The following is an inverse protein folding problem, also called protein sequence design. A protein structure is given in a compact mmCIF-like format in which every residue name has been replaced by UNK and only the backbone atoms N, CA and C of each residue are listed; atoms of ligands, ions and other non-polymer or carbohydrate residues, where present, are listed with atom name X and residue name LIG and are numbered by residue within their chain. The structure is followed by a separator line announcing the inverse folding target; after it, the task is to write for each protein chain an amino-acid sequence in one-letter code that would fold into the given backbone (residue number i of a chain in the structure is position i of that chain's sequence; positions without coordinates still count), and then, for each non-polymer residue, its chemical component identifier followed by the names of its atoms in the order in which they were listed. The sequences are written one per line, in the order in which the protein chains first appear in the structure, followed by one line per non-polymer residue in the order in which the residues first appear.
data_IF_378577253794
#
_entry.id   IF_378577253794
#
_cell.length_a   1.000
_cell.length_b   1.000
_cell.length_c   1.000
_cell.angle_alpha   90.00
_cell.angle_beta   90.00
_cell.angle_gamma   90.00
#
_symmetry.space_group_name_H-M   'P 1'
#
loop_
_entity.id
_entity.type
_entity.pdbx_description
1 polymer ?
#
# COMPACT_ATOMS: atom_id res chain seq x y z
N UNK A 1 20.04 -17.72 9.25
CA UNK A 1 19.89 -16.59 9.77
C UNK A 1 18.17 -17.25 10.73
N UNK A 2 17.61 -16.14 11.82
CA UNK A 2 16.86 -16.34 12.83
C UNK A 2 15.27 -15.50 12.21
N UNK A 3 14.44 -16.23 12.33
CA UNK A 3 13.40 -15.65 11.87
C UNK A 3 13.12 -14.37 12.07
N UNK A 4 13.42 -13.62 13.12
CA UNK A 4 13.38 -12.14 13.86
C UNK A 4 14.17 -11.36 12.80
N UNK A 5 15.32 -11.85 12.38
CA UNK A 5 15.91 -11.01 11.33
C UNK A 5 15.49 -11.26 9.90
N UNK A 6 14.99 -12.03 9.32
CA UNK A 6 14.26 -11.93 8.41
C UNK A 6 13.38 -11.48 7.85
N UNK A 7 12.24 -11.21 9.05
CA UNK A 7 11.38 -10.23 9.16
C UNK A 7 11.61 -8.39 9.09
N UNK A 8 12.78 -8.25 10.05
CA UNK A 8 13.90 -7.26 9.92
C UNK A 8 14.01 -6.65 8.53
N UNK A 9 14.73 -7.74 7.90
CA UNK A 9 14.67 -7.62 6.91
C UNK A 9 13.92 -7.22 5.46
N UNK A 10 13.25 -7.83 5.78
CA UNK A 10 11.59 -7.35 5.04
C UNK A 10 10.90 -6.07 5.18
N UNK A 11 11.12 -6.19 6.08
CA UNK A 11 10.73 -4.70 6.99
C UNK A 11 11.77 -3.16 6.22
N UNK A 12 13.19 -3.63 6.20
CA UNK A 12 13.93 -2.54 5.66
C UNK A 12 13.68 -2.93 4.53
N UNK A 13 13.60 -3.69 3.77
CA UNK A 13 13.63 -3.89 1.91
C UNK A 13 12.25 -3.34 1.30
N UNK A 14 11.22 -3.14 2.40
CA UNK A 14 9.61 -2.83 1.66
C UNK A 14 10.11 -1.41 1.88
N UNK A 15 10.43 -0.72 2.91
CA UNK A 15 10.85 0.61 3.11
C UNK A 15 12.03 1.10 1.96
N UNK A 16 12.83 0.40 1.91
CA UNK A 16 14.35 0.67 0.69
C UNK A 16 12.98 0.97 -0.55
N UNK A 17 12.21 -0.17 -0.64
CA UNK A 17 11.90 -0.25 -2.07
C UNK A 17 10.22 0.87 -2.34
N UNK A 18 9.70 1.73 -1.42
CA UNK A 18 9.40 2.84 -0.85
C UNK A 18 9.83 3.88 -1.52
N UNK A 19 11.03 3.97 -0.39
CA UNK A 19 11.43 5.03 -1.49
C UNK A 19 12.10 5.28 -2.13
N UNK A 20 12.31 4.17 -3.14
CA UNK A 20 13.01 3.63 -4.31
C UNK A 20 11.73 4.44 -5.18
N UNK A 21 10.72 3.86 -5.25
CA UNK A 21 9.68 4.35 -5.34
C UNK A 21 9.13 5.36 -5.75
N UNK A 22 9.31 5.78 -4.53
CA UNK A 22 8.88 7.74 -4.75
C UNK A 22 9.85 9.10 -4.91
N UNK A 23 11.33 8.03 -4.77
CA UNK A 23 11.69 8.61 -5.59
C UNK A 23 11.58 9.03 -7.64
N UNK A 24 11.42 7.83 -7.89
CA UNK A 24 11.36 7.63 -9.37
C UNK A 24 9.84 8.33 -9.68
N UNK A 25 8.89 8.54 -8.81
CA UNK A 25 7.96 9.13 -8.89
C UNK A 25 8.00 10.63 -9.22
N UNK A 26 9.51 10.84 -8.03
CA UNK A 26 9.28 12.37 -7.91
C UNK A 26 9.93 12.99 -9.36
N UNK A 27 11.17 11.98 -9.65
CA UNK A 27 12.06 12.22 -10.90
C UNK A 27 11.09 12.33 -11.92
N UNK A 28 10.42 11.32 -12.66
CA UNK A 28 9.26 11.07 -13.40
C UNK A 28 8.91 12.66 -13.13
N UNK A 29 8.07 12.96 -12.37
CA UNK A 29 7.06 14.09 -12.20
C UNK A 29 7.48 15.60 -12.44
N UNK A 30 8.65 15.66 -11.97
CA UNK A 30 9.89 17.09 -12.39
C UNK A 30 10.63 16.74 -13.73
N UNK A 31 10.37 15.81 -14.28
CA UNK A 31 10.75 15.37 -15.78
C UNK A 31 9.25 16.06 -16.31
N UNK A 32 8.13 15.60 -16.37
CA UNK A 32 7.22 16.26 -16.83
C UNK A 32 6.92 17.81 -16.77
N UNK A 33 7.25 18.05 -15.48
CA UNK A 33 6.69 19.43 -15.59
C UNK A 33 7.71 20.75 -16.03
N UNK A 34 9.01 19.87 -16.37
CA UNK A 34 9.89 20.81 -16.66
C UNK A 34 9.77 20.84 -18.24
N UNK A 35 9.73 19.57 -18.89
CA UNK A 35 8.41 19.64 -20.36
C UNK A 35 7.38 20.45 -20.59
N UNK A 36 6.79 20.47 -19.89
CA UNK A 36 5.55 20.70 -19.90
C UNK A 36 5.95 22.81 -19.44
N UNK A 37 6.30 23.29 -19.11
CA UNK A 37 7.34 24.69 -18.68
C UNK A 37 8.04 25.14 -20.15
N UNK A 38 8.40 24.24 -20.41
CA UNK A 38 9.66 24.34 -22.21
C UNK A 38 8.13 24.85 -22.55
N UNK A 39 7.32 24.09 -23.12
CA UNK A 39 6.05 24.78 -23.81
C UNK A 39 4.92 25.78 -23.24
N UNK A 40 5.18 26.49 -21.89
CA UNK A 40 4.78 27.06 -20.94
C UNK A 40 3.34 26.96 -20.09
N UNK A 41 2.98 25.56 -20.97
CA UNK A 41 1.27 25.20 -20.57
C UNK A 41 1.66 23.94 -21.51
N UNK A 42 0.37 22.88 -20.88
CA UNK A 42 0.05 21.41 -21.10
C UNK A 42 -0.51 21.41 -22.26
N UNK A 43 -1.33 22.46 -22.35
CA UNK A 43 -2.53 22.85 -23.71
C UNK A 43 -1.32 23.04 -24.78
N UNK A 44 0.04 23.38 -24.99
CA UNK A 44 0.71 23.75 -25.47
C UNK A 44 1.50 22.64 -26.06
N UNK A 45 1.44 21.81 -25.54
CA UNK A 45 2.36 20.20 -26.17
C UNK A 45 2.35 19.56 -27.02
N UNK A 46 2.84 19.49 -28.07
CA UNK A 46 3.14 18.51 -28.89
C UNK A 46 2.46 17.10 -28.55
N UNK A 47 1.24 16.89 -29.25
CA UNK A 47 0.86 15.50 -28.63
C UNK A 47 1.44 14.11 -28.65
N UNK A 48 2.47 14.04 -29.48
CA UNK A 48 4.09 13.07 -29.38
C UNK A 48 4.21 13.39 -28.02
N UNK A 49 4.90 14.14 -26.98
CA UNK A 49 5.12 14.15 -25.64
C UNK A 49 4.18 14.29 -24.95
N UNK A 50 2.98 14.34 -24.85
CA UNK A 50 1.37 14.14 -24.48
C UNK A 50 1.50 12.75 -23.83
N UNK A 51 1.21 12.14 -25.66
CA UNK A 51 1.58 10.34 -25.19
C UNK A 51 2.45 10.19 -24.61
N UNK A 52 3.81 10.53 -24.61
CA UNK A 52 5.09 9.60 -24.14
C UNK A 52 4.59 10.39 -22.53
N UNK A 53 4.17 11.47 -22.01
CA UNK A 53 3.91 11.50 -20.45
C UNK A 53 2.71 10.46 -20.39
N UNK A 54 1.71 10.23 -20.91
CA UNK A 54 0.78 9.24 -20.69
C UNK A 54 1.35 7.41 -20.67
N UNK A 55 2.18 7.26 -21.65
CA UNK A 55 3.08 6.12 -21.23
C UNK A 55 3.66 6.15 -20.66
N UNK A 56 4.64 7.10 -20.06
CA UNK A 56 5.64 6.77 -18.96
C UNK A 56 4.77 6.77 -17.24
N UNK A 57 3.73 7.13 -16.82
CA UNK A 57 2.60 7.46 -16.24
C UNK A 57 2.12 5.76 -15.87
N UNK A 58 1.36 5.48 -17.24
CA UNK A 58 1.20 4.07 -17.04
C UNK A 58 2.03 2.80 -16.56
N UNK A 59 3.27 3.19 -17.82
CA UNK A 59 4.61 2.14 -17.01
C UNK A 59 4.84 2.29 -15.91
N UNK A 60 4.57 3.51 -14.94
CA UNK A 60 5.19 3.26 -13.62
C UNK A 60 4.21 2.26 -12.92
N UNK A 61 2.79 2.76 -13.37
CA UNK A 61 1.84 1.92 -12.55
C UNK A 61 2.12 0.43 -12.80
N UNK A 62 2.30 0.14 -13.95
CA UNK A 62 2.30 -0.91 -14.14
C UNK A 62 3.64 -2.30 -13.10
N UNK A 63 4.40 -1.08 -12.84
CA UNK A 63 5.76 -1.78 -12.85
C UNK A 63 5.92 -1.34 -10.83
N UNK A 64 5.34 -0.04 -10.65
CA UNK A 64 5.54 0.01 -9.58
C UNK A 64 4.62 0.64 -8.41
N UNK A 65 3.30 -0.30 -9.12
CA UNK A 65 1.99 -0.34 -8.12
C UNK A 65 2.36 -1.26 -6.79
N UNK A 66 1.48 -0.75 -5.62
CA UNK A 66 1.62 -1.63 -4.72
C UNK A 66 0.07 -2.06 -5.16
N UNK A 67 -0.46 -3.52 -4.36
CA UNK A 67 0.72 -4.79 -4.47
C UNK A 67 0.86 -4.94 -5.71
N UNK A 68 0.03 -4.69 -7.25
CA UNK A 68 0.05 -5.17 -8.46
C UNK A 68 1.12 -5.16 -9.00
N UNK A 69 2.09 -4.57 -8.81
CA UNK A 69 3.21 -3.83 -9.60
C UNK A 69 4.44 -5.31 -9.35
N UNK A 70 5.08 -5.15 -10.91
CA UNK A 70 6.73 -6.11 -10.98
C UNK A 70 7.16 -5.97 -10.09
N UNK A 71 7.98 -5.40 -9.53
CA UNK A 71 8.67 -5.10 -8.50
C UNK A 71 8.42 -5.24 -7.34
N UNK A 72 6.99 -4.71 -7.26
CA UNK A 72 6.46 -5.11 -5.89
C UNK A 72 6.16 -6.84 -5.95
N UNK A 73 5.96 -7.60 -6.33
CA UNK A 73 5.25 -9.07 -6.57
C UNK A 73 6.70 -9.85 -6.75
N UNK A 74 7.97 -9.54 -7.35
CA UNK A 74 9.30 -9.74 -7.20
C UNK A 74 9.40 -9.93 -5.99
N UNK A 75 9.84 -8.70 -5.18
CA UNK A 75 10.04 -8.53 -3.73
C UNK A 75 9.50 -9.13 -2.77
N UNK A 76 7.93 -9.32 -3.20
CA UNK A 76 6.97 -10.78 -1.99
C UNK A 76 7.31 -11.89 -2.67
N UNK A 77 7.75 -12.11 -3.52
CA UNK A 77 7.87 -13.36 -4.09
C UNK A 77 9.49 -14.00 -3.30
N UNK A 78 10.61 -12.97 -3.13
CA UNK A 78 11.17 -13.30 -3.00
C UNK A 78 11.42 -13.13 -1.19
N UNK A 79 10.26 -12.35 -0.40
CA UNK A 79 10.00 -12.62 0.77
C UNK A 79 9.44 -13.53 1.20
N UNK A 80 8.13 -14.09 0.52
CA UNK A 80 7.61 -15.67 0.89
C UNK A 80 8.80 -16.69 0.42
N UNK A 81 9.44 -16.71 -0.24
CA UNK A 81 11.10 -17.65 -0.57
C UNK A 81 11.72 -18.18 0.85
N UNK A 82 12.13 -16.96 1.05
CA UNK A 82 13.03 -16.60 2.59
C UNK A 82 11.91 -17.20 3.73
N UNK A 83 11.22 -16.73 3.98
CA UNK A 83 10.51 -17.34 4.92
C UNK A 83 10.49 -18.75 4.70
N UNK A 84 9.57 -19.58 3.49
CA UNK A 84 9.42 -20.96 3.05
C UNK A 84 11.10 -21.56 3.73
N UNK A 85 12.40 -21.07 3.36
CA UNK A 85 13.06 -21.71 3.74
C UNK A 85 13.50 -22.14 5.21
N UNK A 86 12.90 -20.88 5.56
CA UNK A 86 13.92 -20.43 7.31
C UNK A 86 12.67 -21.87 8.42
N UNK A 87 11.58 -21.58 7.45
CA UNK A 87 10.46 -22.60 8.08
C UNK A 87 10.74 -23.87 7.86
N UNK A 88 11.48 -24.17 6.97
CA UNK A 88 11.47 -25.88 6.25
C UNK A 88 12.98 -26.46 7.27
N UNK A 89 13.91 -25.30 7.45
CA UNK A 89 15.42 -25.60 8.39
C UNK A 89 14.88 -25.65 9.89
N UNK A 90 12.96 -25.33 10.45
CA UNK A 90 12.47 -25.73 11.64
C UNK A 90 11.85 -26.76 12.27
N UNK A 91 11.69 -27.53 11.13
CA UNK A 91 10.73 -28.93 10.99
C UNK A 91 11.76 -30.38 11.17
N UNK A 92 12.10 -30.67 12.33
CA UNK A 92 12.64 -31.77 12.34
C UNK A 92 12.38 -33.54 10.99
N UNK A 93 13.16 -33.54 10.27
CA UNK A 93 13.18 -34.27 9.22
C UNK A 93 12.43 -35.84 9.28
N UNK A 94 11.77 -36.11 10.80
CA UNK A 94 11.29 -37.84 11.40
C UNK A 94 9.52 -37.22 11.06
N UNK A 95 9.00 -36.05 10.49
CA UNK A 95 7.42 -35.75 10.68
C UNK A 95 7.04 -35.31 9.43
N UNK A 96 7.86 -35.84 8.22
CA UNK A 96 7.91 -35.45 6.70
C UNK A 96 6.42 -36.12 6.27
N UNK A 97 5.56 -37.21 7.32
CA UNK A 97 4.46 -37.99 6.63
C UNK A 97 3.38 -37.51 7.00
N UNK A 98 2.99 -36.60 6.64
CA UNK A 98 1.09 -35.59 6.47
C UNK A 98 1.35 -34.70 5.74
N UNK A 99 0.67 -34.78 4.76
CA UNK A 99 -0.02 -33.54 4.11
C UNK A 99 -0.22 -32.23 4.44
N UNK A 100 -0.26 -31.27 4.37
CA UNK A 100 -0.42 -29.79 5.22
C UNK A 100 -2.61 -29.82 5.02
N UNK A 101 -3.47 -29.94 5.44
CA UNK A 101 -4.25 -29.20 5.28
C UNK A 101 -4.02 -27.91 5.84
N UNK A 102 -4.82 -26.96 4.76
CA UNK A 102 -4.84 -25.59 4.72
C UNK A 102 -5.17 -25.05 5.82
N UNK A 103 -4.92 -25.32 6.82
CA UNK A 103 -4.59 -24.18 7.90
C UNK A 103 -3.81 -22.83 8.31
N UNK A 104 -4.76 -21.82 7.79
CA UNK A 104 -4.24 -20.21 7.83
C UNK A 104 -4.02 -20.05 9.38
N UNK A 105 -2.66 -19.63 9.43
CA UNK A 105 -1.68 -19.49 10.37
C UNK A 105 -2.26 -18.24 11.47
N UNK A 106 -3.38 -18.56 11.96
CA UNK A 106 -3.21 -17.57 13.54
C UNK A 106 -2.37 -16.36 13.77
N UNK A 107 -1.42 -16.88 13.62
CA UNK A 107 -0.20 -15.67 14.05
C UNK A 107 -0.25 -14.39 12.57
N UNK A 108 -0.77 -14.56 11.23
CA UNK A 108 -1.18 -13.59 10.69
C UNK A 108 -2.09 -12.18 11.05
N UNK A 109 -3.42 -13.25 11.78
CA UNK A 109 -4.12 -12.84 12.39
C UNK A 109 -3.89 -11.74 13.66
N UNK A 110 -2.88 -12.37 14.26
CA UNK A 110 -2.20 -11.23 15.24
C UNK A 110 -1.31 -10.83 15.47
N UNK A 111 -0.76 -10.59 14.05
CA UNK A 111 -0.24 -9.36 13.57
C UNK A 111 -0.98 -8.08 13.26
N UNK A 112 -2.32 -8.29 12.37
CA UNK A 112 -3.64 -7.48 12.07
C UNK A 112 -3.58 -7.17 13.44
N UNK A 113 -4.61 -7.50 14.13
CA UNK A 113 -4.70 -7.43 15.53
C UNK A 113 -3.80 -5.90 16.20
N UNK A 114 -2.66 -5.90 16.47
CA UNK A 114 -1.58 -5.48 16.81
C UNK A 114 -1.66 -3.75 15.87
N UNK A 115 -1.58 -4.01 14.65
CA UNK A 115 -1.90 -2.61 13.70
C UNK A 115 -3.14 -2.03 14.26
N UNK A 116 -4.65 -3.01 13.94
CA UNK A 116 -5.64 -2.13 14.70
C UNK A 116 -5.25 -1.19 16.13
N UNK A 117 -4.83 -1.83 16.45
CA UNK A 117 -4.90 -1.09 17.92
C UNK A 117 -4.10 0.33 18.09
N UNK A 118 -2.78 0.78 17.01
CA UNK A 118 -2.20 1.54 16.89
C UNK A 118 -3.08 2.83 16.20
N UNK A 119 -4.00 2.33 15.36
CA UNK A 119 -4.76 3.76 14.89
C UNK A 119 -6.03 4.06 15.77
N UNK A 120 -6.37 3.60 16.47
CA UNK A 120 -7.99 3.63 17.53
C UNK A 120 -7.34 4.46 18.58
N UNK A 121 -5.68 4.39 19.01
CA UNK A 121 -5.29 5.32 20.25
C UNK A 121 -5.06 6.82 19.49
N UNK A 122 -4.54 6.93 18.29
CA UNK A 122 -4.38 8.25 17.59
C UNK A 122 -5.69 9.50 17.63
N UNK A 123 -7.10 8.80 17.54
CA UNK A 123 -8.35 9.15 17.49
C UNK A 123 -8.95 9.74 18.33
N UNK A 124 -8.68 9.65 19.67
CA UNK A 124 -9.08 9.85 20.67
C UNK A 124 -8.42 10.61 21.59
N UNK A 125 -8.06 12.14 20.57
CA UNK A 125 -7.33 13.21 21.14
C UNK A 125 -8.00 14.27 20.95
N UNK A 126 -9.25 14.81 20.45
CA UNK A 126 -9.83 15.97 20.49
C UNK A 126 -11.02 15.74 21.13
N UNK A 127 -11.68 16.46 21.98
CA UNK A 127 -12.74 16.48 22.87
C UNK A 127 -13.29 17.56 22.22
N UNK A 128 -14.00 17.77 21.52
CA UNK A 128 -14.82 19.17 20.68
C UNK A 128 -16.30 18.69 21.16
N UNK A 129 -16.56 19.40 22.37
CA UNK A 129 -17.60 19.45 22.80
C UNK A 129 -18.40 20.54 20.94
N UNK A 130 -19.98 20.25 21.18
CA UNK A 130 -20.29 21.37 20.57
C UNK A 130 -21.64 20.33 20.84
N UNK A 131 -22.93 21.37 22.02
CA UNK A 131 -23.53 21.88 22.10
C UNK A 131 -24.67 21.21 20.98
N UNK A 132 -26.02 20.62 21.63
CA UNK A 132 -27.19 20.82 21.14
C UNK A 132 -27.72 21.90 20.29
N UNK A 133 -28.53 22.19 18.80
CA UNK A 133 -28.60 22.84 18.28
C UNK A 133 -29.21 22.25 16.95
N UNK A 134 -30.40 21.71 16.66
CA UNK A 134 -31.13 21.42 15.64
C UNK A 134 -32.57 21.58 16.42
N UNK A 135 -32.86 22.56 16.84
CA UNK A 135 -34.83 23.59 16.10
C UNK A 135 -34.64 23.70 15.06
N UNK A 136 -35.78 22.90 14.60
CA UNK A 136 -36.56 23.88 12.77
C UNK A 136 -36.03 22.90 11.74
N UNK A 137 -36.86 21.85 11.76
CA UNK A 137 -37.46 21.94 10.41
C UNK A 137 -38.65 20.62 10.57
N UNK A 138 -39.64 20.84 10.23
CA UNK A 138 -40.41 20.27 9.45
C UNK A 138 -42.04 20.76 10.31
N UNK A 139 -42.90 22.11 9.40
CA UNK A 139 -43.35 22.82 9.18
C UNK A 139 -43.86 22.92 7.93
N UNK A 140 -45.20 22.08 7.27
CA UNK A 140 -45.70 22.12 6.12
C UNK A 140 -45.59 21.50 5.20
N UNK A 141 -45.92 20.79 4.11
CA UNK A 141 -47.35 20.52 3.64
C UNK A 141 -48.05 19.12 3.57
N UNK A 142 -49.27 19.34 3.93
CA UNK A 142 -50.41 18.83 3.10
C UNK A 142 -50.56 17.92 2.09
N UNK A 143 -51.57 16.69 2.43
CA UNK A 143 -51.62 15.88 1.16
C UNK A 143 -52.64 14.68 1.53
N UNK A 144 -53.93 14.61 2.06
CA UNK A 144 -55.25 13.80 1.62
C UNK A 144 -55.22 12.48 2.57
N UNK A 145 -55.99 11.98 3.19
CA UNK A 145 -56.42 11.14 3.82
C UNK A 145 -57.26 11.09 5.29
#
# INVERSE_FOLDING_TARGET
MDLAQIYRRHDKDKEDFNALRDKTWADMKQKHENLIAAFQSKDNLPKEHSKQIDMELDEFRKIWAIPHGSHYKALDALHRDQLKKAMADLIPANDRTTPPSRQQTSYEDSLASTRQKKLSMQRVKQPEKFEDLDQNKDSMELGYG
#
